data_IF_774303074915
#
_entry.id   IF_774303074915
#
_cell.length_a   1.000
_cell.length_b   1.000
_cell.length_c   1.000
_cell.angle_alpha   90.00
_cell.angle_beta   90.00
_cell.angle_gamma   90.00
#
_symmetry.space_group_name_H-M   'P 1'
#
loop_
_entity.id
_entity.type
_entity.pdbx_description
1 polymer ?
#
# COMPACT_ATOMS: atom_id res chain seq x y z
N UNK A 1 14.85 -0.33 -19.80
CA UNK A 1 16.41 -0.36 -19.98
C UNK A 1 16.81 0.52 -19.35
N UNK A 2 17.81 0.72 -18.51
CA UNK A 2 18.24 2.40 -17.95
C UNK A 2 19.51 2.50 -18.54
N UNK A 3 19.29 4.04 -18.29
CA UNK A 3 20.91 4.64 -18.38
C UNK A 3 21.26 5.50 -17.24
N UNK A 4 22.54 5.36 -16.38
CA UNK A 4 23.29 6.20 -15.67
C UNK A 4 24.06 7.22 -15.96
N UNK A 5 24.97 7.98 -15.43
CA UNK A 5 25.88 8.41 -14.82
C UNK A 5 27.00 7.28 -14.39
N UNK A 6 28.34 7.28 -14.66
CA UNK A 6 29.33 6.46 -13.90
C UNK A 6 28.78 6.59 -12.35
N UNK A 7 28.59 7.40 -11.54
CA UNK A 7 28.65 7.37 -10.80
C UNK A 7 27.47 7.25 -10.11
N UNK A 8 26.11 6.76 -10.94
CA UNK A 8 25.27 5.57 -10.48
C UNK A 8 23.69 6.57 -10.31
N UNK A 9 24.04 7.84 -10.77
CA UNK A 9 22.95 8.96 -10.88
C UNK A 9 22.32 8.32 -11.98
N UNK A 10 20.51 8.11 -11.98
CA UNK A 10 19.88 7.66 -13.34
C UNK A 10 19.80 8.65 -14.48
N UNK A 11 20.04 8.45 -15.24
CA UNK A 11 19.99 10.00 -16.13
C UNK A 11 18.53 9.46 -17.43
N UNK A 12 18.49 7.92 -17.82
CA UNK A 12 16.94 7.73 -19.07
C UNK A 12 16.58 6.27 -18.41
N UNK A 13 15.15 6.32 -18.33
CA UNK A 13 14.71 5.12 -18.21
C UNK A 13 13.19 5.00 -19.49
N UNK A 14 13.50 3.70 -19.89
CA UNK A 14 12.43 3.22 -20.91
C UNK A 14 11.87 1.94 -20.41
N UNK A 15 10.51 2.00 -20.24
CA UNK A 15 9.61 0.98 -20.41
C UNK A 15 8.66 0.95 -21.55
N UNK A 16 8.93 -0.54 -22.32
CA UNK A 16 7.68 -0.94 -22.50
C UNK A 16 6.74 -1.83 -22.42
N UNK A 17 5.50 -2.10 -22.84
CA UNK A 17 4.46 -2.90 -21.93
C UNK A 17 4.01 -3.25 -22.84
N UNK A 18 3.57 -4.78 -22.88
CA UNK A 18 2.92 -5.06 -23.73
C UNK A 18 1.74 -6.21 -22.90
N UNK A 19 0.24 -5.44 -23.02
CA UNK A 19 -0.21 -6.09 -22.26
C UNK A 19 -1.39 -7.05 -22.70
N UNK A 20 -1.41 -8.62 -22.62
CA UNK A 20 -2.94 -9.24 -22.67
C UNK A 20 -4.07 -8.88 -21.85
N UNK A 21 -5.00 -8.27 -22.38
CA UNK A 21 -6.22 -8.10 -21.67
C UNK A 21 -7.60 -8.97 -22.13
N UNK A 22 -7.35 -10.61 -22.47
CA UNK A 22 -8.34 -11.02 -23.02
C UNK A 22 -8.99 -10.72 -23.94
N UNK A 23 -10.24 -11.23 -24.43
CA UNK A 23 -11.17 -10.96 -25.20
C UNK A 23 -11.52 -9.53 -25.21
N UNK A 24 -11.71 -8.58 -23.93
CA UNK A 24 -12.50 -7.12 -23.62
C UNK A 24 -11.29 -6.25 -22.88
N UNK A 25 -11.50 -5.34 -23.27
CA UNK A 25 -10.70 -4.02 -22.20
C UNK A 25 -11.01 -3.54 -21.32
N UNK A 26 -11.96 -4.06 -20.82
CA UNK A 26 -12.70 -3.65 -19.37
C UNK A 26 -11.54 -3.05 -18.49
N UNK A 27 -10.14 -3.23 -18.31
CA UNK A 27 -9.26 -2.77 -17.27
C UNK A 27 -7.93 -2.46 -18.06
N UNK A 28 -8.24 -2.52 -19.58
CA UNK A 28 -7.02 -2.69 -20.34
C UNK A 28 -6.16 -1.10 -20.31
N UNK A 29 -6.45 0.32 -20.46
CA UNK A 29 -6.07 1.35 -20.20
C UNK A 29 -5.09 1.41 -19.05
N UNK A 30 -5.72 1.10 -17.70
CA UNK A 30 -5.69 1.92 -16.52
C UNK A 30 -4.61 0.82 -15.79
N UNK A 31 -4.93 -0.96 -15.89
CA UNK A 31 -3.64 -1.87 -15.39
C UNK A 31 -2.49 -1.61 -16.84
N UNK A 32 -2.63 -1.14 -18.20
CA UNK A 32 -1.20 -1.00 -18.57
C UNK A 32 -0.88 0.14 -18.07
N UNK A 33 -1.99 1.26 -17.72
CA UNK A 33 -1.08 2.59 -17.05
C UNK A 33 -0.72 2.77 -16.02
N UNK A 34 -0.94 1.81 -15.00
CA UNK A 34 -0.39 1.81 -13.58
C UNK A 34 0.87 1.04 -13.23
N UNK A 35 1.39 -0.06 -14.19
CA UNK A 35 2.43 -0.45 -15.06
C UNK A 35 3.72 0.40 -14.81
N UNK A 36 3.55 2.23 -15.45
CA UNK A 36 4.38 2.91 -15.40
C UNK A 36 4.01 3.75 -14.34
N UNK A 37 2.74 4.27 -14.31
CA UNK A 37 2.31 5.36 -13.16
C UNK A 37 3.07 5.14 -12.05
N UNK A 38 2.82 3.88 -11.27
CA UNK A 38 3.18 3.61 -10.04
C UNK A 38 4.96 3.51 -10.06
N UNK A 39 5.57 3.12 -10.80
CA UNK A 39 6.32 2.22 -10.65
C UNK A 39 7.83 3.82 -11.14
N UNK A 40 7.67 3.88 -12.12
CA UNK A 40 8.88 5.20 -12.81
C UNK A 40 8.82 6.29 -12.13
N UNK A 41 7.75 6.77 -11.10
CA UNK A 41 8.07 7.84 -10.74
C UNK A 41 8.83 7.66 -8.62
N UNK A 42 9.26 6.61 -9.02
CA UNK A 42 9.92 6.16 -7.44
C UNK A 42 11.43 6.73 -7.71
N UNK A 43 11.96 6.79 -8.98
CA UNK A 43 13.18 6.83 -9.06
C UNK A 43 13.20 8.18 -10.07
N UNK A 44 12.43 9.70 -9.59
CA UNK A 44 13.09 10.72 -10.16
C UNK A 44 14.10 11.50 -10.82
N UNK A 45 14.67 10.85 -10.34
CA UNK A 45 16.10 11.47 -11.25
C UNK A 45 17.06 11.15 -12.09
N UNK A 46 15.55 10.21 -12.95
CA UNK A 46 15.79 9.80 -14.18
C UNK A 46 15.18 11.44 -15.35
N UNK A 47 16.44 12.13 -15.87
CA UNK A 47 15.23 13.19 -16.51
C UNK A 47 14.69 13.02 -17.95
N UNK A 48 15.06 11.83 -18.50
CA UNK A 48 14.76 11.23 -19.26
C UNK A 48 13.69 10.11 -19.39
N UNK A 49 12.56 9.96 -19.59
CA UNK A 49 11.80 8.90 -19.62
C UNK A 49 10.61 8.57 -20.91
N UNK A 50 10.95 7.46 -21.23
CA UNK A 50 9.95 6.36 -22.25
C UNK A 50 9.36 6.07 -21.84
N UNK A 51 7.87 6.15 -21.93
CA UNK A 51 6.87 4.94 -21.44
C UNK A 51 6.22 4.43 -22.88
N UNK A 52 6.06 3.69 -22.94
CA UNK A 52 5.19 3.01 -24.76
C UNK A 52 4.66 1.58 -24.04
N UNK A 53 3.13 1.73 -23.74
CA UNK A 53 2.28 0.62 -23.57
C UNK A 53 1.01 0.02 -24.90
N UNK A 54 1.07 -1.11 -25.14
CA UNK A 54 0.15 -1.87 -26.22
C UNK A 54 -0.74 -2.76 -25.45
N UNK A 55 -2.05 -2.43 -25.02
CA UNK A 55 -3.02 -3.45 -24.77
C UNK A 55 -3.20 -4.38 -26.20
N UNK A 56 -3.44 -5.22 -25.92
CA UNK A 56 -3.77 -6.64 -27.34
C UNK A 56 -4.76 -7.16 -26.55
N UNK A 57 -5.79 -7.64 -27.47
CA UNK A 57 -7.10 -8.80 -27.36
C UNK A 57 -6.92 -9.48 -27.95
N UNK A 58 -6.74 -10.97 -26.81
CA UNK A 58 -6.43 -12.01 -27.44
C UNK A 58 -8.06 -13.18 -27.21
N UNK A 59 -7.70 -14.46 -27.40
CA UNK A 59 -8.96 -15.43 -27.35
C UNK A 59 -8.75 -16.26 -25.59
N UNK A 60 -8.39 -15.14 -24.63
CA UNK A 60 -7.97 -15.60 -23.22
C UNK A 60 -9.35 -15.10 -22.65
N UNK A 61 -9.30 -15.46 -21.12
CA UNK A 61 -10.61 -15.04 -20.46
C UNK A 61 -10.08 -13.52 -20.04
N UNK A 62 -11.05 -12.77 -20.11
CA UNK A 62 -10.63 -10.90 -20.09
C UNK A 62 -10.22 -10.97 -18.54
N UNK A 63 -8.72 -10.37 -18.83
CA UNK A 63 -8.03 -9.95 -17.51
C UNK A 63 -8.49 -8.30 -16.60
N UNK A 64 -8.07 -8.53 -15.40
CA UNK A 64 -8.99 -7.95 -14.67
C UNK A 64 -8.16 -7.45 -13.35
N UNK A 65 -8.32 -6.57 -12.75
CA UNK A 65 -7.70 -6.04 -11.35
C UNK A 65 -8.07 -7.46 -10.60
N UNK A 66 -6.33 -6.98 -10.17
CA UNK A 66 -6.03 -8.10 -9.05
C UNK A 66 -4.92 -7.29 -7.75
N UNK A 67 -4.20 -7.20 -6.91
CA UNK A 67 -3.52 -6.38 -6.03
C UNK A 67 -2.46 -6.07 -6.57
N UNK A 68 -1.74 -4.86 -6.17
CA UNK A 68 -0.94 -4.18 -6.89
C UNK A 68 -1.62 -3.67 -8.23
N UNK A 69 -2.21 -4.09 -9.08
CA UNK A 69 -2.87 -3.18 -10.26
C UNK A 69 -1.87 -2.93 -11.55
N UNK A 70 -1.12 -3.99 -12.02
CA UNK A 70 -0.15 -3.31 -12.89
C UNK A 70 0.86 -3.01 -11.91
N UNK A 71 1.25 -2.01 -10.97
CA UNK A 71 2.46 -2.04 -10.54
C UNK A 71 3.34 -3.47 -10.07
N UNK A 72 3.12 -4.35 -10.30
CA UNK A 72 3.62 -5.70 -9.84
C UNK A 72 4.29 -6.05 -10.85
N UNK A 73 3.96 -6.10 -12.15
CA UNK A 73 4.55 -6.25 -13.61
C UNK A 73 5.41 -5.50 -14.03
N UNK A 74 5.45 -4.17 -13.55
CA UNK A 74 6.35 -3.27 -13.68
C UNK A 74 7.26 -2.75 -13.17
N UNK A 75 7.14 -3.30 -11.61
CA UNK A 75 8.24 -3.05 -10.67
C UNK A 75 8.77 -4.61 -10.87
N UNK A 76 8.79 -5.98 -11.44
CA UNK A 76 9.36 -6.97 -11.79
C UNK A 76 10.28 -6.14 -12.32
N UNK A 77 9.96 -5.76 -13.54
CA UNK A 77 10.94 -5.29 -15.17
C UNK A 77 11.88 -3.97 -14.24
N UNK A 78 11.10 -3.32 -13.65
CA UNK A 78 12.11 -1.96 -12.92
C UNK A 78 13.64 -2.52 -12.21
N UNK A 79 12.75 -2.76 -10.96
CA UNK A 79 13.85 -3.22 -10.38
C UNK A 79 14.73 -4.42 -9.85
N UNK A 80 14.13 -4.90 -11.22
CA UNK A 80 15.92 -6.49 -12.08
C UNK A 80 16.33 -5.74 -12.89
N UNK A 81 15.83 -4.89 -13.26
CA UNK A 81 17.15 -3.91 -13.98
C UNK A 81 18.00 -3.12 -13.07
N UNK A 82 17.38 -2.27 -11.93
CA UNK A 82 17.91 -1.92 -11.30
C UNK A 82 19.10 -2.58 -10.65
N UNK A 83 18.81 -3.71 -10.28
CA UNK A 83 19.69 -4.45 -9.81
C UNK A 83 20.94 -4.74 -10.85
N UNK A 84 20.84 -5.26 -11.76
CA UNK A 84 21.65 -5.34 -13.08
C UNK A 84 22.77 -4.07 -13.68
N UNK A 85 21.76 -2.73 -12.98
CA UNK A 85 22.61 -1.80 -13.01
C UNK A 85 23.81 -1.60 -12.19
N UNK A 86 23.27 -1.96 -10.96
CA UNK A 86 24.02 -1.64 -9.87
C UNK A 86 24.99 -2.57 -10.24
N UNK A 87 25.27 -4.14 -10.47
CA UNK A 87 26.22 -4.81 -11.15
C UNK A 87 27.06 -4.17 -12.04
N UNK A 88 26.80 -3.72 -13.35
CA UNK A 88 27.29 -3.09 -14.26
C UNK A 88 28.14 -1.80 -13.99
N UNK A 89 27.75 -1.40 -12.26
CA UNK A 89 28.53 0.07 -12.10
C UNK A 89 29.28 -0.50 -10.93
N UNK A 90 29.22 -1.75 -10.49
CA UNK A 90 30.01 -2.51 -9.04
C UNK A 90 29.93 -1.57 -8.28
N UNK A 91 28.35 -0.94 -7.93
CA UNK A 91 27.84 -0.51 -7.22
C UNK A 91 26.80 -1.44 -5.98
N UNK A 92 26.91 -1.19 -5.01
CA UNK A 92 25.69 -1.93 -3.87
C UNK A 92 24.56 -1.22 -4.47
N UNK A 93 23.06 -2.57 -4.57
CA UNK A 93 22.46 -2.26 -4.79
C UNK A 93 20.70 -0.79 -4.02
N UNK A 94 21.39 -1.21 -3.04
CA UNK A 94 20.97 -0.47 -1.99
C UNK A 94 21.46 1.02 -2.20
N UNK A 95 22.48 1.27 -2.33
CA UNK A 95 23.27 2.66 -2.30
C UNK A 95 22.71 3.12 -4.25
N UNK A 96 22.55 2.33 -5.00
CA UNK A 96 22.10 2.62 -6.36
C UNK A 96 20.58 3.17 -6.42
N UNK A 97 19.44 2.76 -5.35
CA UNK A 97 18.36 3.17 -4.74
C UNK A 97 18.40 4.45 -3.99
N UNK A 98 19.14 4.59 -2.94
CA UNK A 98 19.25 5.50 -2.12
C UNK A 98 19.55 6.95 -2.71
N UNK A 99 20.51 6.50 -3.97
CA UNK A 99 20.81 7.82 -5.05
C UNK A 99 19.81 8.16 -5.53
N UNK A 100 18.39 7.46 -6.37
CA UNK A 100 18.10 7.61 -7.13
C UNK A 100 16.57 7.67 -6.49
N UNK A 101 15.90 7.38 -5.26
CA UNK A 101 14.54 7.61 -5.10
C UNK A 101 14.22 8.86 -5.31
N UNK A 102 12.69 8.29 -4.90
CA UNK A 102 12.15 10.28 -4.65
C UNK A 102 12.09 10.31 -3.06
N UNK A 103 12.05 12.09 -3.06
CA UNK A 103 12.09 12.10 -1.51
C UNK A 103 11.13 12.92 -1.56
N UNK A 104 10.83 12.85 -0.13
CA UNK A 104 9.87 14.21 0.35
C UNK A 104 10.05 15.65 0.16
N UNK A 105 9.01 16.41 -0.48
CA UNK A 105 9.33 17.99 -0.94
C UNK A 105 9.97 17.86 -2.81
N UNK A 106 9.76 16.52 -3.27
CA UNK A 106 10.11 16.55 -4.14
C UNK A 106 9.05 15.96 -5.46
N UNK A 107 8.64 15.79 -6.84
CA UNK A 107 7.75 15.52 -8.06
C UNK A 107 8.86 14.67 -9.01
N UNK A 108 7.54 14.23 -9.65
CA UNK A 108 7.97 13.22 -10.86
C UNK A 108 7.48 13.76 -12.01
N UNK A 109 8.07 14.10 -13.22
CA UNK A 109 8.12 13.89 -14.70
C UNK A 109 6.31 12.99 -14.93
N UNK A 110 6.33 12.07 -14.42
CA UNK A 110 5.39 11.55 -14.88
C UNK A 110 4.08 11.78 -13.95
N UNK A 111 3.94 12.16 -12.70
CA UNK A 111 2.94 12.58 -12.10
C UNK A 111 2.43 13.66 -13.18
N UNK A 112 3.46 14.86 -14.11
CA UNK A 112 2.06 15.96 -14.30
C UNK A 112 1.46 15.34 -15.82
N UNK A 113 2.17 13.75 -15.79
CA UNK A 113 1.77 13.69 -17.45
C UNK A 113 0.39 12.34 -17.56
N UNK A 114 0.46 11.78 -16.54
CA UNK A 114 -0.52 10.43 -15.94
C UNK A 114 -1.23 11.03 -14.90
N UNK A 115 -2.81 10.46 -15.34
CA UNK A 115 -3.94 11.27 -14.97
C UNK A 115 -5.30 10.33 -15.35
N UNK A 116 -6.21 9.86 -14.81
CA UNK A 116 -6.78 9.11 -15.16
C UNK A 116 -8.44 9.92 -15.59
N UNK A 117 -8.41 10.68 -16.87
CA UNK A 117 -9.26 11.17 -17.95
C UNK A 117 -9.51 12.93 -17.23
N UNK A 118 -8.80 13.41 -15.69
CA UNK A 118 -8.90 14.69 -15.36
C UNK A 118 -7.64 15.62 -15.62
N UNK A 119 -7.89 16.86 -15.64
CA UNK A 119 -7.00 18.30 -15.80
C UNK A 119 -5.76 18.00 -14.80
N UNK A 120 -4.62 17.46 -15.13
CA UNK A 120 -3.02 16.48 -14.73
C UNK A 120 -2.44 17.91 -14.09
N UNK A 121 -2.46 17.57 -12.74
CA UNK A 121 -1.93 18.15 -11.35
C UNK A 121 -0.40 17.65 -11.28
N UNK A 122 0.78 18.71 -11.26
CA UNK A 122 1.79 17.97 -10.75
C UNK A 122 1.75 17.41 -8.85
N UNK A 123 1.63 16.56 -8.86
CA UNK A 123 1.75 16.33 -7.53
C UNK A 123 3.02 15.66 -6.67
N UNK A 124 2.90 16.64 -5.78
CA UNK A 124 4.15 16.65 -4.68
C UNK A 124 4.02 15.31 -3.40
N UNK A 125 5.50 14.65 -3.21
CA UNK A 125 5.68 13.88 -2.19
C UNK A 125 5.78 14.91 -1.16
N UNK A 126 4.63 14.47 -0.07
CA UNK A 126 5.15 15.46 1.36
C UNK A 126 5.68 14.39 3.02
N UNK A 127 5.90 13.49 2.08
CA UNK A 127 6.29 12.26 3.09
C UNK A 127 6.77 11.53 2.64
N UNK A 128 8.06 10.66 2.87
CA UNK A 128 8.42 9.54 2.13
C UNK A 128 10.13 9.04 3.65
N UNK A 129 9.66 8.29 3.70
CA UNK A 129 10.90 7.30 4.93
C UNK A 129 11.42 6.23 4.08
N UNK A 130 11.85 6.40 2.66
CA UNK A 130 12.08 5.00 2.53
C UNK A 130 13.46 4.89 2.28
N UNK A 131 14.81 6.00 2.58
CA UNK A 131 15.80 5.57 3.08
C UNK A 131 15.22 4.90 4.67
N UNK A 132 14.83 5.24 5.37
CA UNK A 132 15.03 4.64 6.37
C UNK A 132 14.23 3.16 6.58
N UNK A 133 13.31 2.79 5.86
CA UNK A 133 12.55 1.51 5.37
C UNK A 133 14.41 0.68 4.69
N UNK A 134 14.91 1.57 3.67
CA UNK A 134 16.20 0.65 3.31
C UNK A 134 16.76 0.50 4.63
N UNK A 135 17.54 1.40 4.94
CA UNK A 135 18.20 1.56 6.10
C UNK A 135 18.24 -0.45 7.35
N UNK A 136 16.73 -0.26 7.67
CA UNK A 136 16.19 -0.61 9.04
C UNK A 136 16.02 -2.54 7.67
N UNK A 137 15.61 -2.48 6.49
CA UNK A 137 15.39 -3.74 6.30
C UNK A 137 16.92 -4.58 5.83
N UNK A 138 17.59 -3.65 5.48
CA UNK A 138 19.25 -3.94 5.29
C UNK A 138 19.96 -4.97 6.68
N UNK A 139 19.58 -4.11 7.87
CA UNK A 139 19.98 -4.49 9.13
C UNK A 139 18.96 -5.47 9.53
N UNK A 140 17.85 -5.48 9.37
CA UNK A 140 17.51 -7.11 9.98
C UNK A 140 17.64 -8.00 9.18
N UNK A 141 17.56 -8.04 7.40
CA UNK A 141 18.03 -9.28 7.08
C UNK A 141 19.40 -9.62 7.09
N UNK A 142 20.18 -8.78 7.53
CA UNK A 142 21.87 -9.00 7.93
C UNK A 142 22.45 -8.38 6.32
N UNK A 143 22.56 -7.79 5.00
CA UNK A 143 22.66 -7.51 3.81
C UNK A 143 24.48 -7.29 3.91
N UNK A 144 24.70 -6.96 4.60
CA UNK A 144 26.47 -6.76 4.49
C UNK A 144 26.80 -7.83 4.90
N UNK A 145 25.99 -8.91 5.63
CA UNK A 145 26.71 -10.02 6.14
C UNK A 145 26.74 -11.02 5.22
N UNK A 146 25.54 -10.70 4.20
CA UNK A 146 25.59 -12.17 3.58
C UNK A 146 25.28 -11.80 2.03
N UNK A 147 25.37 -10.42 1.37
CA UNK A 147 25.15 -10.13 -0.32
C UNK A 147 26.83 -10.68 -0.60
N UNK A 148 26.94 -11.17 -1.60
CA UNK A 148 27.84 -11.45 -3.05
C UNK A 148 29.04 -12.21 -2.34
N UNK A 149 28.67 -12.78 -1.05
CA UNK A 149 29.04 -13.83 0.10
C UNK A 149 28.91 -15.21 -0.88
N UNK A 150 28.37 -15.31 -1.59
CA UNK A 150 27.65 -16.68 -2.20
C UNK A 150 27.84 -18.43 -0.83
N UNK A 151 27.30 -18.50 -0.58
CA UNK A 151 27.46 -19.18 0.65
C UNK A 151 26.42 -20.60 -0.02
N UNK A 152 27.37 -21.96 0.34
CA UNK A 152 26.72 -23.35 -0.35
C UNK A 152 26.50 -23.88 0.58
N UNK A 153 26.07 -25.23 0.81
CA UNK A 153 26.06 -26.08 1.52
C UNK A 153 25.40 -27.46 0.72
N UNK A 154 25.82 -28.46 0.28
CA UNK A 154 25.90 -29.51 -0.60
C UNK A 154 25.35 -28.89 -1.64
N UNK A 155 24.14 -29.57 -2.24
CA UNK A 155 23.10 -28.78 -3.50
C UNK A 155 22.49 -27.69 -3.37
N UNK A 156 22.51 -27.00 -2.32
CA UNK A 156 22.19 -25.70 -1.99
C UNK A 156 22.86 -24.49 -1.89
N UNK A 157 22.09 -23.59 -3.02
CA UNK A 157 22.92 -22.22 -2.64
C UNK A 157 22.19 -21.04 -2.40
N UNK A 158 22.96 -20.23 -1.44
CA UNK A 158 21.75 -19.25 -0.45
C UNK A 158 22.32 -17.56 -1.37
N UNK A 159 21.67 -16.77 -1.30
CA UNK A 159 21.74 -15.40 -1.92
C UNK A 159 20.42 -14.65 -1.35
N UNK A 160 21.03 -13.19 -1.56
CA UNK A 160 19.95 -11.96 -0.74
C UNK A 160 19.66 -11.19 -1.56
N UNK A 161 18.40 -11.12 -1.91
CA UNK A 161 18.17 -9.64 -3.37
C UNK A 161 17.00 -8.73 -2.19
N UNK A 162 17.00 -7.74 -3.25
CA UNK A 162 15.98 -6.94 -2.58
C UNK A 162 15.18 -5.95 -3.99
N UNK A 163 14.28 -5.01 -3.18
CA UNK A 163 13.19 -4.27 -4.20
C UNK A 163 12.84 -3.52 -3.64
N UNK A 164 12.40 -1.95 -3.85
CA UNK A 164 11.67 -0.74 -3.67
C UNK A 164 10.44 -0.79 -4.43
N UNK A 165 9.75 -0.51 -3.86
CA UNK A 165 8.55 -0.57 -4.22
C UNK A 165 7.49 0.84 -3.89
N UNK A 166 6.69 2.17 -4.34
CA UNK A 166 5.50 2.53 -4.24
C UNK A 166 3.93 2.12 -4.49
N UNK A 167 3.27 3.32 -3.75
CA UNK A 167 1.94 2.66 -4.40
C UNK A 167 0.53 3.72 -4.21
N UNK A 168 -0.37 4.10 -5.16
CA UNK A 168 -0.75 4.91 -4.40
C UNK A 168 -2.29 4.75 -3.68
N UNK A 169 -2.62 5.79 -2.73
CA UNK A 169 -3.46 6.33 -1.47
C UNK A 169 -5.01 6.54 -2.19
N UNK A 170 -5.49 5.55 -3.15
CA UNK A 170 -7.06 6.39 -4.11
C UNK A 170 -6.69 7.09 -4.77
N UNK A 171 -7.68 6.89 -5.51
CA UNK A 171 -7.53 8.18 -6.96
C UNK A 171 -7.85 9.13 -7.39
N UNK A 172 -6.88 10.23 -7.09
CA UNK A 172 -6.80 11.54 -7.27
C UNK A 172 -8.15 12.13 -8.17
N UNK A 173 -9.34 12.85 -6.99
CA UNK A 173 -10.65 13.80 -8.00
C UNK A 173 -11.25 12.47 -8.36
N UNK A 174 -11.03 11.06 -8.33
CA UNK A 174 -12.37 10.29 -8.72
C UNK A 174 -12.87 9.57 -7.71
N UNK A 175 -12.32 9.20 -6.86
CA UNK A 175 -12.41 8.88 -5.80
C UNK A 175 -13.04 8.97 -4.70
N UNK A 176 -14.18 9.02 -3.82
CA UNK A 176 -14.84 10.13 -3.10
C UNK A 176 -15.41 8.75 -1.80
N UNK A 177 -15.48 9.40 -1.05
CA UNK A 177 -16.33 9.04 0.37
C UNK A 177 -17.23 10.27 1.20
N UNK A 178 -17.81 9.76 1.81
CA UNK A 178 -18.89 10.25 2.69
C UNK A 178 -19.15 9.45 4.20
N UNK A 179 -19.08 10.19 5.05
CA UNK A 179 -19.51 9.29 6.64
C UNK A 179 -20.30 10.78 7.27
N UNK A 180 -21.42 9.77 8.21
CA UNK A 180 -22.14 10.19 8.79
C UNK A 180 -21.67 9.88 10.45
N UNK A 181 -22.14 11.08 11.31
CA UNK A 181 -21.61 10.38 12.52
C UNK A 181 -23.01 10.92 13.61
N UNK A 182 -23.60 10.23 14.15
CA UNK A 182 -24.43 10.79 15.48
C UNK A 182 -23.86 10.24 17.13
N UNK A 183 -24.68 11.37 17.72
CA UNK A 183 -24.17 10.98 19.14
C UNK A 183 -25.48 10.75 19.88
N UNK A 184 -25.92 9.35 20.54
CA UNK A 184 -26.45 9.22 21.36
C UNK A 184 -26.70 9.65 22.70
N UNK A 185 -28.01 9.74 23.47
CA UNK A 185 -27.97 10.81 24.65
C UNK A 185 -27.03 10.24 25.67
N UNK A 186 -26.63 8.80 25.71
CA UNK A 186 -25.79 8.65 26.74
C UNK A 186 -24.21 8.48 26.09
N UNK A 187 -24.22 9.76 25.21
CA UNK A 187 -22.92 9.66 24.75
C UNK A 187 -21.94 8.52 23.80
N UNK A 188 -22.66 7.79 23.49
CA UNK A 188 -22.14 6.12 22.81
C UNK A 188 -22.06 7.81 21.57
N UNK A 189 -21.96 6.57 20.07
CA UNK A 189 -21.75 7.39 18.59
C UNK A 189 -22.12 6.16 17.76
N UNK A 190 -22.87 6.65 16.54
CA UNK A 190 -23.35 5.88 15.30
C UNK A 190 -22.70 6.23 14.27
N UNK A 191 -21.52 5.63 13.36
CA UNK A 191 -21.05 6.12 12.10
C UNK A 191 -21.71 4.96 11.41
N UNK A 192 -21.79 6.32 10.58
CA UNK A 192 -22.68 5.21 8.91
C UNK A 192 -21.46 5.74 7.72
N UNK A 193 -20.79 4.71 7.03
CA UNK A 193 -19.91 4.47 6.40
C UNK A 193 -20.26 4.05 4.82
N UNK A 194 -20.00 3.94 3.43
CA UNK A 194 -19.97 3.44 2.43
C UNK A 194 -18.97 2.31 2.18
N UNK A 195 -17.83 2.82 2.93
CA UNK A 195 -16.49 1.64 2.99
C UNK A 195 -16.72 0.08 3.25
N UNK A 196 -16.51 -0.29 2.08
CA UNK A 196 -16.72 -2.27 2.57
C UNK A 196 -15.57 -3.16 3.40
N UNK A 197 -15.66 -3.44 4.32
CA UNK A 197 -14.64 -4.21 5.15
C UNK A 197 -14.42 -5.59 4.27
N UNK A 198 -13.62 -5.72 3.42
CA UNK A 198 -13.76 -7.26 3.04
C UNK A 198 -12.35 -8.28 3.52
N UNK A 199 -12.18 -7.74 4.67
CA UNK A 199 -11.02 -8.46 5.60
C UNK A 199 -9.95 -7.73 5.84
N UNK A 200 -9.81 -6.29 5.44
CA UNK A 200 -9.03 -5.29 5.77
C UNK A 200 -9.01 -4.92 7.56
N UNK A 201 -9.78 -4.79 7.83
CA UNK A 201 -10.58 -4.19 9.24
C UNK A 201 -10.62 -2.68 9.16
N UNK A 202 -11.19 -2.61 7.98
CA UNK A 202 -12.01 -1.29 7.60
C UNK A 202 -13.01 -0.70 8.76
N UNK A 203 -13.63 -1.32 9.12
CA UNK A 203 -14.80 -1.36 10.20
C UNK A 203 -13.78 -0.56 11.85
N UNK A 204 -12.96 -1.61 12.18
CA UNK A 204 -11.88 -1.22 13.34
C UNK A 204 -11.07 0.55 13.15
N UNK A 205 -10.47 0.39 11.81
CA UNK A 205 -9.65 1.44 11.84
C UNK A 205 -10.43 2.99 12.02
N UNK A 206 -11.90 2.78 11.08
CA UNK A 206 -12.48 3.81 11.39
C UNK A 206 -13.29 4.61 12.24
N UNK A 207 -13.67 3.53 12.65
CA UNK A 207 -14.09 3.48 14.61
C UNK A 207 -13.25 4.19 15.48
N UNK A 208 -11.80 3.46 14.72
CA UNK A 208 -10.72 4.29 16.04
C UNK A 208 -10.56 5.99 15.67
N UNK A 209 -10.24 6.12 13.84
CA UNK A 209 -10.43 7.42 13.40
C UNK A 209 -11.31 8.16 14.42
N UNK A 210 -12.33 7.98 14.36
CA UNK A 210 -13.64 9.11 14.78
C UNK A 210 -13.59 8.74 16.39
N UNK A 211 -12.78 7.68 17.00
CA UNK A 211 -13.05 7.66 19.18
C UNK A 211 -11.70 8.66 18.98
N UNK A 212 -10.55 8.93 18.45
CA UNK A 212 -9.77 9.52 18.60
C UNK A 212 -10.38 11.30 18.61
N UNK A 213 -10.91 11.59 17.26
CA UNK A 213 -11.07 12.50 17.50
C UNK A 213 -12.37 13.17 18.30
N UNK A 214 -13.04 12.03 18.72
CA UNK A 214 -14.26 12.54 19.64
C UNK A 214 -13.85 12.53 20.86
N UNK A 215 -12.70 12.08 21.41
CA UNK A 215 -12.02 11.79 22.48
C UNK A 215 -12.75 10.86 23.58
N UNK A 216 -12.92 9.56 23.00
CA UNK A 216 -13.89 8.60 23.71
C UNK A 216 -12.95 7.13 23.25
N UNK A 217 -13.49 6.02 23.99
CA UNK A 217 -12.77 4.67 23.98
C UNK A 217 -13.92 4.28 22.58
N UNK A 218 -13.07 3.12 21.69
CA UNK A 218 -13.40 2.60 20.32
C UNK A 218 -14.64 2.15 20.48
N UNK A 219 -14.97 1.39 21.76
CA UNK A 219 -16.51 0.51 22.31
C UNK A 219 -17.61 1.62 22.16
N UNK A 220 -17.47 2.84 22.46
CA UNK A 220 -18.63 3.77 22.04
C UNK A 220 -18.79 4.30 20.62
N UNK A 221 -18.38 3.73 19.73
CA UNK A 221 -18.33 4.18 18.20
C UNK A 221 -19.41 2.23 17.82
N UNK A 222 -20.50 2.74 17.46
CA UNK A 222 -20.76 1.89 16.57
C UNK A 222 -20.94 1.90 15.27
N UNK A 223 -20.26 1.58 14.30
CA UNK A 223 -20.25 1.13 12.81
C UNK A 223 -21.07 0.68 12.33
N UNK A 224 -21.73 1.11 10.92
CA UNK A 224 -23.24 0.51 10.44
C UNK A 224 -22.55 1.12 8.69
N UNK A 225 -21.65 0.11 8.08
CA UNK A 225 -20.97 0.16 6.87
C UNK A 225 -22.01 -0.85 5.79
N UNK A 226 -21.60 -0.22 4.50
CA UNK A 226 -22.08 -1.14 3.24
C UNK A 226 -23.47 -1.24 3.01
N UNK A 227 -24.43 -0.77 3.67
CA UNK A 227 -25.77 -1.14 3.04
C UNK A 227 -26.09 0.10 2.14
N UNK A 228 -26.27 0.53 1.06
CA UNK A 228 -26.67 1.30 0.49
C UNK A 228 -27.93 2.01 0.81
N UNK A 229 -29.02 1.69 1.08
CA UNK A 229 -30.47 2.15 1.90
C UNK A 229 -29.99 2.72 2.73
N UNK A 230 -28.87 2.83 3.39
CA UNK A 230 -29.11 3.81 5.07
C UNK A 230 -27.76 4.41 4.99
N UNK A 231 -26.56 4.14 4.51
CA UNK A 231 -25.22 4.59 4.05
C UNK A 231 -25.38 5.49 3.35
N UNK A 232 -24.34 6.47 3.41
CA UNK A 232 -23.49 7.33 2.79
C UNK A 232 -22.86 7.11 1.31
N UNK A 233 -22.38 7.62 0.45
CA UNK A 233 -22.03 7.35 -0.59
C UNK A 233 -20.49 7.02 -0.14
N UNK A 234 -19.80 6.12 -0.85
CA UNK A 234 -18.29 5.76 -0.50
C UNK A 234 -17.94 4.98 -2.24
N UNK A 235 -17.15 5.25 -2.97
CA UNK A 235 -16.56 4.15 -4.11
C UNK A 235 -15.59 2.91 -3.64
N UNK A 236 -16.21 2.66 -2.71
CA UNK A 236 -15.67 1.17 -2.45
C UNK A 236 -14.60 1.07 -2.08
N UNK A 237 -13.51 -0.57 -1.44
CA UNK A 237 -12.56 -0.57 -1.33
C UNK A 237 -11.65 -1.01 -2.39
N UNK A 238 -11.37 -0.57 -3.01
CA UNK A 238 -10.28 -0.54 -3.98
C UNK A 238 -9.38 0.61 -4.14
N UNK A 239 -8.20 0.18 -4.43
CA UNK A 239 -6.77 1.31 -4.90
C UNK A 239 -6.22 1.90 -3.49
N UNK A 240 -6.25 1.06 -2.77
CA UNK A 240 -6.17 1.64 -1.15
C UNK A 240 -6.71 2.65 -0.48
N UNK A 241 -7.89 2.69 -0.80
CA UNK A 241 -8.11 4.26 -0.92
C UNK A 241 -8.98 4.17 0.86
N UNK A 242 -9.59 3.56 1.44
CA UNK A 242 -10.30 3.23 2.68
C UNK A 242 -10.02 4.02 3.62
N UNK A 243 -8.12 4.02 4.17
CA UNK A 243 -7.49 4.96 4.91
C UNK A 243 -7.82 5.91 4.89
N UNK A 244 -6.90 6.12 3.76
CA UNK A 244 -7.09 7.75 3.47
C UNK A 244 -8.48 8.64 2.75
N UNK A 245 -9.10 8.07 2.06
CA UNK A 245 -10.30 8.53 1.51
C UNK A 245 -11.59 8.42 2.40
N UNK A 246 -11.87 7.56 2.52
CA UNK A 246 -12.81 7.16 3.81
C UNK A 246 -12.54 7.84 5.21
N UNK A 247 -11.12 7.28 5.66
CA UNK A 247 -10.69 8.22 6.70
C UNK A 247 -10.68 9.43 6.70
N UNK A 248 -10.29 10.33 5.88
CA UNK A 248 -10.59 11.41 5.72
C UNK A 248 -12.22 11.89 5.99
N UNK A 249 -13.16 11.09 5.21
CA UNK A 249 -14.66 11.60 5.10
C UNK A 249 -14.87 11.34 7.00
N UNK A 250 -14.41 10.14 7.84
CA UNK A 250 -14.69 10.18 9.00
C UNK A 250 -13.74 11.38 9.83
N UNK A 251 -12.66 11.36 9.76
CA UNK A 251 -12.35 12.68 10.32
C UNK A 251 -13.12 14.06 10.53
N UNK A 252 -13.45 14.50 9.26
CA UNK A 252 -14.02 15.55 9.06
C UNK A 252 -15.44 15.57 9.80
N UNK A 253 -16.51 14.15 9.62
CA UNK A 253 -17.39 14.60 10.17
C UNK A 253 -17.37 13.94 11.50
N UNK A 254 -16.11 13.92 12.06
CA UNK A 254 -15.92 13.51 13.20
C UNK A 254 -15.44 14.99 14.12
N UNK A 255 -15.28 15.91 13.45
CA UNK A 255 -14.75 17.40 13.80
C UNK A 255 -15.95 18.37 13.76
N UNK A 256 -16.82 18.09 12.73
CA UNK A 256 -17.83 18.76 12.82
C UNK A 256 -19.03 18.60 14.27
N UNK A 257 -19.01 16.74 14.42
CA UNK A 257 -19.56 16.46 15.48
C UNK A 257 -19.15 16.84 17.39
N UNK A 258 -17.82 16.89 16.95
CA UNK A 258 -16.51 17.35 17.99
C UNK A 258 -17.25 19.01 18.30
N UNK A 259 -17.23 19.81 17.28
CA UNK A 259 -17.39 21.42 17.27
C UNK A 259 -19.09 21.50 17.78
N UNK A 260 -19.86 20.67 17.79
CA UNK A 260 -21.31 20.71 17.74
C UNK A 260 -21.42 20.31 19.85
N UNK A 261 -20.72 19.48 19.97
CA UNK A 261 -20.53 18.76 21.64
C UNK A 261 -19.80 20.43 22.19
N UNK A 262 -18.96 20.92 21.55
CA UNK A 262 -18.60 21.78 22.68
C UNK A 262 -19.09 23.64 22.52
N UNK A 263 -19.79 23.25 21.65
CA UNK A 263 -21.22 24.35 21.53
C UNK A 263 -21.86 24.08 22.68
N UNK A 264 -22.65 22.89 22.81
CA UNK A 264 -23.74 22.48 23.66
C UNK A 264 -22.87 22.77 25.44
N UNK A 265 -21.78 22.08 25.25
CA UNK A 265 -21.06 22.62 26.24
C UNK A 265 -20.57 23.19 27.24
N UNK A 266 -20.91 24.35 26.25
CA UNK A 266 -20.04 25.90 26.11
C UNK A 266 -21.57 26.60 26.66
N UNK A 267 -22.09 26.46 26.43
CA UNK A 267 -23.90 26.93 26.79
C UNK A 267 -24.10 26.48 28.54
N UNK A 268 -23.49 25.47 28.97
CA UNK A 268 -23.57 24.66 30.48
C UNK A 268 -22.26 25.46 31.00
N UNK A 269 -21.34 25.07 30.84
CA UNK A 269 -20.23 25.90 31.34
C UNK A 269 -20.24 27.43 31.60
N UNK A 270 -20.71 27.84 30.71
CA UNK A 270 -21.06 30.04 30.63
C UNK A 270 -19.95 29.97 30.16
N UNK A 271 -18.90 29.55 29.72
CA UNK A 271 -17.34 29.35 28.48
C UNK A 271 -16.90 29.33 27.33
N UNK A 272 -16.57 30.08 26.54
CA UNK A 272 -16.50 29.84 25.30
C UNK A 272 -15.46 28.58 24.92
N UNK A 273 -16.40 27.99 23.17
CA UNK A 273 -15.72 26.93 23.28
C UNK A 273 -14.09 26.36 23.17
N UNK A 274 -13.35 27.51 22.35
CA UNK A 274 -11.97 27.46 22.56
C UNK A 274 -11.52 27.61 23.98
N UNK A 275 -11.79 27.35 24.99
CA UNK A 275 -11.57 27.39 26.34
C UNK A 275 -11.42 25.78 26.70
N UNK A 276 -12.37 24.65 26.39
CA UNK A 276 -12.96 23.81 26.66
C UNK A 276 -12.24 22.60 25.72
N UNK A 277 -11.68 21.62 26.20
CA UNK A 277 -11.12 20.40 25.60
C UNK A 277 -12.23 19.35 26.03
N UNK A 278 -12.56 18.70 24.86
CA UNK A 278 -13.32 17.29 24.65
C UNK A 278 -11.69 16.07 24.67
N UNK A 279 -12.20 15.56 26.02
CA UNK A 279 -11.14 14.18 26.44
C UNK A 279 -11.79 13.33 27.27
N UNK A 280 -12.03 11.99 26.89
CA UNK A 280 -12.21 10.87 28.29
C UNK A 280 -13.65 10.67 28.60
N UNK A 281 -14.37 11.01 27.10
CA UNK A 281 -15.82 10.93 27.24
C UNK A 281 -16.32 12.39 28.28
N UNK A 282 -15.60 13.09 28.15
CA UNK A 282 -15.86 14.93 29.33
C UNK A 282 -15.63 15.86 28.30
N UNK A 283 -16.15 17.14 28.79
CA UNK A 283 -16.14 18.08 27.76
C UNK A 283 -15.30 19.01 29.60
N UNK A 284 -13.55 19.63 29.56
CA UNK A 284 -13.68 20.09 30.34
C UNK A 284 -12.93 21.75 30.23
N UNK A 285 -13.65 22.46 31.15
CA UNK A 285 -13.20 24.28 31.12
C UNK A 285 -11.62 23.94 31.30
N UNK A 286 -10.58 24.66 30.52
CA UNK A 286 -8.70 24.59 30.48
C UNK A 286 -8.87 25.83 31.59
N UNK A 287 -9.74 26.72 31.89
CA UNK A 287 -9.61 27.97 32.90
C UNK A 287 -9.88 27.17 34.14
N UNK A 288 -11.09 27.03 34.44
CA UNK A 288 -11.56 26.26 35.82
C UNK A 288 -11.56 25.09 35.89
N UNK A 289 -11.78 24.27 35.00
CA UNK A 289 -11.46 22.72 35.56
C UNK A 289 -12.88 21.77 36.05
N UNK A 290 -13.90 22.96 35.48
CA UNK A 290 -15.16 22.22 35.20
C UNK A 290 -15.52 21.21 34.38
N UNK A 291 -16.02 20.17 34.44
CA UNK A 291 -16.78 19.55 33.62
C UNK A 291 -17.92 19.03 33.43
N UNK A 292 -18.53 18.57 32.05
CA UNK A 292 -19.81 17.70 31.99
C UNK A 292 -19.03 16.75 31.26
N UNK A 293 -19.98 15.83 31.23
CA UNK A 293 -19.71 14.12 30.60
C UNK A 293 -20.80 14.35 29.65
N UNK A 294 -20.60 14.16 28.44
CA UNK A 294 -20.86 13.62 27.14
C UNK A 294 -22.19 13.13 27.19
N UNK A 295 -22.98 12.40 28.37
CA UNK A 295 -24.37 11.97 28.85
C UNK A 295 -25.19 13.06 28.95
N UNK A 296 -24.15 14.31 29.89
CA UNK A 296 -25.06 15.49 30.30
C UNK A 296 -25.19 16.50 29.16
N UNK A 297 -24.30 16.34 28.21
CA UNK A 297 -24.31 17.31 26.62
C UNK A 297 -25.37 16.56 25.73
N UNK A 298 -25.46 15.41 25.95
CA UNK A 298 -26.38 14.83 24.97
C UNK A 298 -27.63 14.69 25.19
N UNK A 299 -27.86 14.35 26.90
CA UNK A 299 -29.25 14.76 27.24
C UNK A 299 -29.53 16.62 27.11
N UNK A 300 -28.92 17.48 27.34
CA UNK A 300 -29.15 19.12 27.54
C UNK A 300 -29.27 19.11 25.69
N UNK A 301 -28.55 18.77 24.78
CA UNK A 301 -29.03 18.73 23.47
C UNK A 301 -30.34 18.58 23.23
N UNK A 302 -30.67 16.98 23.41
CA UNK A 302 -32.09 16.95 22.75
C UNK A 302 -33.50 17.53 23.81
N UNK A 303 -33.24 17.33 24.74
CA UNK A 303 -34.32 17.70 25.80
C UNK A 303 -34.35 18.75 26.95
N UNK A 304 -33.44 19.95 26.99
CA UNK A 304 -33.48 20.88 27.80
C UNK A 304 -33.10 22.54 26.70
N UNK A 305 -32.20 22.45 25.95
CA UNK A 305 -31.85 23.40 25.09
C UNK A 305 -31.80 23.35 23.89
N UNK A 306 -32.71 24.13 22.85
CA UNK A 306 -32.20 24.22 21.80
C UNK A 306 -32.57 22.84 20.69
N UNK A 307 -33.57 21.61 21.25
CA UNK A 307 -33.46 20.51 21.34
C UNK A 307 -33.17 20.20 19.61
N UNK A 308 -32.38 19.86 19.62
CA UNK A 308 -31.45 19.37 18.17
C UNK A 308 -30.96 17.97 18.32
N UNK A 309 -30.68 17.33 17.57
CA UNK A 309 -29.67 16.04 17.27
C UNK A 309 -27.89 16.32 17.06
N UNK A 310 -27.03 16.05 17.95
CA UNK A 310 -25.86 16.35 17.48
C UNK A 310 -25.27 15.03 16.11
N UNK A 311 -25.64 15.90 15.14
CA UNK A 311 -25.02 14.76 14.03
C UNK A 311 -24.20 15.59 12.99
N UNK A 312 -23.64 14.93 12.21
CA UNK A 312 -22.78 15.48 10.92
C UNK A 312 -22.64 14.62 10.01
N UNK A 313 -22.76 15.21 8.59
CA UNK A 313 -21.94 14.48 7.72
C UNK A 313 -21.00 15.20 6.57
N UNK A 314 -19.97 14.25 6.12
CA UNK A 314 -18.81 15.20 5.74
C UNK A 314 -18.72 14.20 4.57
N UNK A 315 -17.96 14.72 3.25
CA UNK A 315 -17.40 14.38 2.29
C UNK A 315 -16.08 14.38 1.90
N UNK A 316 -15.14 13.67 1.18
CA UNK A 316 -13.81 13.69 0.89
C UNK A 316 -13.79 13.48 -0.30
N UNK A 317 -13.19 14.05 -1.48
CA UNK A 317 -12.59 13.85 -2.40
C UNK A 317 -11.00 14.45 -2.39
N UNK A 318 -9.66 13.29 -2.83
CA UNK A 318 -8.83 13.51 -3.10
C UNK A 318 -8.09 13.70 -3.74
N UNK A 319 -7.71 15.23 -3.09
CA UNK A 319 -6.99 16.26 -4.32
C UNK A 319 -5.39 15.24 -4.87
N UNK A 320 -4.78 14.77 -3.49
CA UNK A 320 -3.52 13.95 -3.90
C UNK A 320 -3.60 12.81 -3.18
N UNK A 321 -2.64 12.05 -3.53
CA UNK A 321 -2.62 10.19 -3.38
C UNK A 321 -1.16 9.99 -2.83
N UNK A 322 -1.39 10.56 -1.03
CA UNK A 322 0.38 9.94 -0.96
C UNK A 322 0.68 8.97 -1.00
N UNK A 323 1.72 8.39 -1.68
CA UNK A 323 2.07 6.87 -1.59
C UNK A 323 2.95 6.41 -0.29
N UNK A 324 2.34 5.58 -0.04
CA UNK A 324 3.24 4.26 0.91
C UNK A 324 3.98 3.94 0.45
N UNK A 325 5.65 3.94 0.41
CA UNK A 325 6.58 3.02 0.56
C UNK A 325 7.43 2.50 1.12
N UNK A 326 7.88 1.13 0.16
CA UNK A 326 8.60 -0.11 1.35
C UNK A 326 10.04 -0.84 0.24
N UNK A 327 10.73 -1.07 1.29
CA UNK A 327 11.78 -1.89 0.75
C UNK A 327 11.76 -3.45 1.16
N UNK A 328 12.06 -4.26 0.37
CA UNK A 328 12.06 -5.56 0.66
C UNK A 328 12.92 -6.33 0.77
N UNK A 329 13.28 -7.21 1.54
CA UNK A 329 14.60 -7.78 1.35
C UNK A 329 14.30 -9.68 1.60
N UNK A 330 14.94 -10.41 0.87
CA UNK A 330 14.69 -11.65 0.76
C UNK A 330 16.21 -12.41 0.49
N UNK A 331 15.91 -13.58 1.50
CA UNK A 331 16.99 -14.81 1.39
C UNK A 331 16.29 -16.06 1.16
N UNK A 332 16.68 -16.51 -0.49
CA UNK A 332 16.40 -17.46 -0.63
C UNK A 332 17.77 -18.83 -0.74
N UNK A 333 17.18 -19.60 -0.67
CA UNK A 333 17.99 -21.62 -0.79
C UNK A 333 17.46 -21.70 -2.25
N UNK A 334 18.56 -21.90 -3.42
CA UNK A 334 18.50 -22.50 -4.76
C UNK A 334 19.02 -23.91 -4.46
N UNK A 335 17.58 -25.26 -4.87
CA UNK A 335 19.22 -26.34 -5.31
C UNK A 335 19.06 -26.54 -6.40
N UNK A 336 20.58 -26.53 -6.81
CA UNK A 336 20.91 -26.41 -7.94
C UNK A 336 20.38 -27.83 -8.75
N UNK A 337 20.79 -28.85 -7.96
CA UNK A 337 20.31 -30.21 -8.65
C UNK A 337 18.91 -30.04 -9.10
N UNK A 338 17.66 -29.55 -8.63
CA UNK A 338 16.31 -29.90 -8.89
C UNK A 338 16.04 -28.28 -9.32
N UNK A 339 16.34 -27.44 -9.03
CA UNK A 339 16.08 -25.81 -9.68
C UNK A 339 14.99 -25.16 -8.29
N UNK A 340 14.84 -26.04 -7.17
CA UNK A 340 13.59 -25.85 -6.58
C UNK A 340 14.19 -24.62 -5.69
N UNK A 341 13.47 -23.94 -5.47
CA UNK A 341 13.46 -22.23 -4.68
C UNK A 341 12.98 -22.40 -3.64
N UNK A 342 13.47 -22.12 -2.11
CA UNK A 342 13.06 -21.78 -0.99
C UNK A 342 13.27 -20.56 -0.76
N UNK A 343 12.60 -19.31 -0.50
CA UNK A 343 12.41 -18.85 0.54
C UNK A 343 12.63 -18.59 2.19
N UNK A 344 13.67 -18.68 2.56
CA UNK A 344 13.96 -19.01 3.83
C UNK A 344 13.62 -17.55 4.98
N UNK A 345 14.07 -16.13 4.55
CA UNK A 345 13.61 -15.35 5.23
C UNK A 345 13.20 -14.12 4.30
N UNK A 346 11.76 -13.26 4.83
CA UNK A 346 11.61 -12.09 3.99
C UNK A 346 11.85 -10.98 5.07
N UNK A 347 11.81 -10.09 4.57
CA UNK A 347 12.15 -8.59 5.57
C UNK A 347 11.09 -7.91 5.15
N UNK A 348 9.97 -7.10 5.42
CA UNK A 348 9.33 -5.74 4.64
C UNK A 348 9.87 -4.77 5.54
N UNK A 349 10.14 -3.01 5.19
CA UNK A 349 10.30 -2.43 5.75
C UNK A 349 9.22 -0.95 4.99
N UNK A 350 8.37 -0.48 5.47
CA UNK A 350 7.26 -0.04 5.21
C UNK A 350 6.56 1.50 6.05
N UNK A 351 6.94 2.44 5.08
CA UNK A 351 6.17 3.54 5.61
C UNK A 351 5.17 4.25 4.66
N UNK A 352 3.41 4.20 5.99
CA UNK A 352 2.44 4.16 5.50
C UNK A 352 1.94 4.99 6.40
N UNK A 353 2.61 6.47 6.39
CA UNK A 353 2.86 7.33 7.60
C UNK A 353 2.13 6.41 8.79
N UNK A 354 1.01 6.96 9.59
CA UNK A 354 0.98 6.90 10.76
C UNK A 354 -0.14 5.88 10.74
N UNK A 355 0.20 4.38 11.53
CA UNK A 355 -0.29 3.37 11.17
C UNK A 355 -1.72 3.27 12.54
N UNK A 356 -2.35 3.63 12.12
CA UNK A 356 -4.27 3.53 12.35
C UNK A 356 -4.17 2.36 13.75
N UNK A 357 -4.12 1.36 12.86
CA UNK A 357 -3.88 0.12 13.76
C UNK A 357 -2.65 -1.02 13.61
N UNK A 358 -1.34 -0.59 14.26
CA UNK A 358 0.01 -1.29 13.78
C UNK A 358 -0.18 -2.76 13.51
N UNK A 359 -0.76 -3.44 14.26
CA UNK A 359 -1.31 -4.87 14.14
C UNK A 359 -2.13 -5.78 12.46
N UNK A 360 -3.34 -4.62 12.60
CA UNK A 360 -3.65 -4.92 11.01
C UNK A 360 -2.91 -4.10 9.72
N UNK A 361 -2.06 -3.43 9.91
CA UNK A 361 -1.62 -2.96 9.47
C UNK A 361 -0.15 -3.65 8.97
N UNK A 362 0.43 -4.22 9.73
CA UNK A 362 1.59 -5.22 9.38
C UNK A 362 0.77 -6.53 8.83
N UNK A 363 -0.26 -7.26 9.42
CA UNK A 363 -0.46 -7.99 9.08
C UNK A 363 -1.53 -7.95 7.58
N UNK A 364 -1.47 -6.98 7.11
CA UNK A 364 -2.20 -6.60 5.62
C UNK A 364 -0.84 -7.18 4.73
N UNK A 365 0.03 -6.13 4.92
CA UNK A 365 1.57 -6.67 4.55
C UNK A 365 1.75 -7.96 4.00
N UNK A 366 2.13 -8.69 5.35
CA UNK A 366 2.01 -10.36 5.32
C UNK A 366 1.60 -11.10 4.81
N UNK A 367 -0.04 -10.77 4.32
CA UNK A 367 -1.01 -11.03 3.61
C UNK A 367 -0.70 -11.04 2.04
N UNK A 368 -0.37 -9.71 1.48
CA UNK A 368 0.34 -8.86 0.44
C UNK A 368 1.81 -9.66 0.05
N UNK A 369 2.56 -9.68 1.14
CA UNK A 369 4.29 -10.89 0.65
C UNK A 369 3.71 -12.58 0.33
N UNK A 370 3.17 -12.92 0.99
CA UNK A 370 2.09 -14.04 0.76
C UNK A 370 1.97 -14.43 -0.44
N UNK A 371 1.45 -13.66 -0.65
CA UNK A 371 0.50 -13.61 -2.49
C UNK A 371 1.36 -13.22 -3.12
N UNK A 372 2.69 -12.24 -2.87
CA UNK A 372 3.68 -12.06 -3.62
C UNK A 372 4.69 -13.02 -3.84
N UNK A 373 4.90 -14.11 -2.98
CA UNK A 373 5.98 -15.36 -3.02
C UNK A 373 4.91 -16.10 -4.08
N UNK A 374 3.72 -16.12 -3.61
CA UNK A 374 2.88 -16.86 -4.69
C UNK A 374 3.04 -16.96 -6.40
N UNK A 375 2.75 -15.53 -6.57
CA UNK A 375 3.26 -14.62 -7.94
C UNK A 375 4.89 -15.17 -8.61
N UNK A 376 5.72 -15.00 -7.43
CA UNK A 376 7.16 -15.47 -7.93
C UNK A 376 7.51 -17.07 -8.09
N UNK A 377 6.93 -17.58 -7.05
CA UNK A 377 7.05 -18.99 -7.27
C UNK A 377 5.82 -20.41 -7.86
N UNK A 378 5.14 -20.00 -7.82
CA UNK A 378 3.97 -20.85 -7.77
C UNK A 378 2.71 -20.77 -9.18
N UNK A 379 2.03 -19.29 -9.23
CA UNK A 379 0.88 -18.72 -9.37
C UNK A 379 0.76 -18.92 -11.02
N UNK A 380 0.28 -19.66 -11.79
CA UNK A 380 0.01 -19.28 -13.33
C UNK A 380 -0.87 -19.71 -13.89
N UNK A 381 -1.43 -19.33 -14.75
CA UNK A 381 -2.38 -19.73 -15.53
C UNK A 381 -2.23 -20.25 -17.00
N UNK A 382 -2.24 -21.42 -16.71
CA UNK A 382 -1.53 -22.53 -18.26
C UNK A 382 -3.35 -22.08 -19.56
N UNK A 383 -2.54 -21.95 -20.51
CA UNK A 383 -3.41 -22.13 -21.58
C UNK A 383 -3.27 -22.67 -22.48
N UNK A 384 -4.13 -23.73 -23.07
CA UNK A 384 -4.25 -24.03 -24.90
C UNK A 384 -3.49 -23.41 -25.86
N UNK A 385 -3.40 -23.23 -27.01
CA UNK A 385 -3.22 -23.07 -28.23
C UNK A 385 -5.06 -22.38 -28.41
N UNK A 386 -5.74 -23.15 -28.35
CA UNK A 386 -6.89 -22.76 -28.51
C UNK A 386 -7.80 -22.03 -27.08
N UNK A 387 -6.61 -21.45 -26.38
CA UNK A 387 -7.41 -20.56 -24.96
C UNK A 387 -7.89 -21.01 -24.10
N UNK A 388 -8.18 -22.56 -24.31
CA UNK A 388 -9.10 -23.16 -23.24
C UNK A 388 -7.90 -23.40 -21.79
N UNK A 389 -8.23 -23.07 -20.50
CA UNK A 389 -7.51 -23.11 -19.43
C UNK A 389 -7.23 -24.76 -18.84
N UNK A 390 -5.87 -24.94 -18.79
CA UNK A 390 -5.78 -26.25 -18.80
C UNK A 390 -5.89 -26.30 -16.82
N UNK A 391 -5.74 -25.47 -16.03
CA UNK A 391 -4.98 -25.57 -14.83
C UNK A 391 -6.29 -25.05 -14.14
N UNK A 392 -8.01 -24.66 -13.99
CA UNK A 392 -8.87 -23.82 -13.62
C UNK A 392 -9.12 -24.46 -12.49
N UNK A 393 -8.84 -24.99 -11.33
CA UNK A 393 -8.91 -26.02 -10.33
C UNK A 393 -7.55 -25.42 -9.01
N UNK A 394 -8.06 -25.83 -7.69
CA UNK A 394 -7.13 -25.53 -7.21
C UNK A 394 -5.78 -26.93 -6.53
N UNK A 395 -6.09 -27.90 -7.57
CA UNK A 395 -5.32 -28.82 -7.38
C UNK A 395 -3.84 -28.74 -8.50
N UNK A 396 -4.66 -28.09 -9.79
CA UNK A 396 -3.25 -27.26 -10.61
C UNK A 396 -2.50 -26.48 -10.39
N UNK A 397 -3.93 -25.16 -9.86
CA UNK A 397 -3.48 -24.13 -9.64
C UNK A 397 -2.96 -23.96 -8.37
N UNK A 398 -1.12 -23.69 -7.83
CA UNK A 398 -0.91 -24.08 -6.78
C UNK A 398 -0.94 -22.63 -6.22
N UNK A 399 -1.18 -22.72 -5.06
CA UNK A 399 -1.06 -21.65 -3.94
C UNK A 399 -0.10 -21.21 -2.77
N UNK A 400 0.49 -20.45 -2.30
CA UNK A 400 1.15 -21.16 -0.81
C UNK A 400 0.24 -21.46 0.02
N UNK A 401 0.47 -22.49 0.70
CA UNK A 401 0.27 -22.98 2.28
C UNK A 401 0.83 -22.26 3.25
N UNK A 402 0.72 -22.97 4.15
CA UNK A 402 1.41 -22.66 5.65
C UNK A 402 2.76 -22.88 5.52
N UNK A 403 3.49 -24.26 4.81
CA UNK A 403 4.21 -25.13 4.94
C UNK A 403 5.06 -24.31 3.64
N UNK A 404 4.83 -23.42 2.86
CA UNK A 404 5.39 -22.49 2.12
C UNK A 404 5.56 -21.28 2.33
N UNK A 405 5.12 -20.92 3.31
CA UNK A 405 4.89 -19.72 3.86
C UNK A 405 6.75 -19.33 4.94
N UNK A 406 7.48 -18.46 4.63
CA UNK A 406 8.24 -18.12 5.43
C UNK A 406 8.51 -17.34 6.62
N UNK A 407 9.52 -17.03 7.22
CA UNK A 407 9.23 -16.04 8.75
C UNK A 407 9.45 -14.90 7.45
N UNK A 408 8.54 -14.07 7.93
CA UNK A 408 7.63 -12.69 7.60
C UNK A 408 8.17 -11.77 8.24
N UNK A 409 9.39 -11.09 8.57
CA UNK A 409 9.23 -9.57 9.22
C UNK A 409 8.74 -8.23 8.92
N UNK A 410 8.05 -7.82 9.38
CA UNK A 410 7.12 -6.54 9.05
C UNK A 410 8.14 -5.34 10.00
N UNK A 411 8.20 -4.40 9.58
CA UNK A 411 8.48 -3.45 10.14
C UNK A 411 7.81 -2.02 9.46
N UNK A 412 6.77 -1.24 10.44
CA UNK A 412 6.49 -0.16 10.00
C UNK A 412 7.28 0.60 10.41
N UNK A 413 7.89 1.62 9.66
CA UNK A 413 8.46 3.13 10.23
C UNK A 413 8.04 4.37 10.32
N UNK A 414 8.32 4.99 11.06
CA UNK A 414 7.76 6.06 11.66
C UNK A 414 7.98 7.07 10.45
N UNK A 415 6.14 7.45 10.25
CA UNK A 415 6.18 8.30 9.75
C UNK A 415 5.29 9.29 9.53
N UNK A 416 4.63 10.77 8.96
CA UNK A 416 3.45 11.22 9.36
C UNK A 416 3.47 11.35 7.83
N UNK A 417 1.54 11.34 7.50
CA UNK A 417 1.72 12.30 5.84
C UNK A 417 0.83 13.48 6.20
N UNK A 418 0.92 14.42 6.47
CA UNK A 418 0.46 15.91 6.87
C UNK A 418 -1.06 15.82 5.87
N UNK A 419 -1.26 15.27 4.77
CA UNK A 419 -2.88 14.72 3.87
C UNK A 419 -3.70 13.98 4.65
N UNK A 420 -3.42 12.92 5.47
CA UNK A 420 -3.60 11.78 5.39
C UNK A 420 -4.93 12.11 7.17
N UNK A 421 -5.42 11.14 7.03
CA UNK A 421 -6.32 11.05 8.56
C UNK A 421 -5.56 10.84 9.60
N UNK A 422 -5.18 11.61 10.48
CA UNK A 422 -4.48 11.56 11.80
C UNK A 422 -2.70 11.57 11.28
N UNK A 423 -2.22 11.11 9.90
CA UNK A 423 -0.82 11.41 9.68
C UNK A 423 -0.92 10.09 9.22
N UNK A 424 -1.93 9.43 8.57
CA UNK A 424 -2.14 8.48 8.13
C UNK A 424 -2.05 8.01 6.58
N UNK A 425 -1.34 7.13 5.89
CA UNK A 425 -1.46 6.85 4.23
C UNK A 425 -2.19 5.06 4.29
N UNK A 426 -2.08 4.74 3.15
CA UNK A 426 -2.45 3.41 2.50
C UNK A 426 -1.63 2.58 2.97
N UNK A 427 -1.74 0.94 2.83
CA UNK A 427 -0.24 -0.53 3.12
C UNK A 427 -0.72 -0.80 2.16
N UNK A 428 -1.76 -1.62 2.15
CA UNK A 428 -2.59 -2.80 1.71
C UNK A 428 -1.65 -3.54 0.34
N UNK A 429 -1.71 -2.42 -0.66
CA UNK A 429 -1.25 -3.00 -2.04
C UNK A 429 0.04 -2.93 -1.80
N UNK A 430 0.49 -2.01 -1.42
CA UNK A 430 2.52 -1.99 -1.97
C UNK A 430 2.96 -3.42 -1.72
N UNK A 431 2.69 -3.86 -0.31
CA UNK A 431 2.90 -5.60 -0.40
C UNK A 431 3.21 -6.15 -1.76
N UNK A 432 2.61 -6.65 -1.83
CA UNK A 432 2.84 -7.62 -3.45
C UNK A 432 3.58 -6.70 -4.14
N UNK A 433 4.25 -5.52 -4.29
CA UNK A 433 4.82 -5.05 -5.04
C UNK A 433 6.40 -5.91 -5.29
N UNK A 434 6.72 -6.37 -4.02
CA UNK A 434 8.08 -6.54 -3.51
C UNK A 434 9.02 -7.77 -4.02
N UNK A 435 7.83 -8.83 -3.50
CA UNK A 435 8.30 -10.37 -2.97
C UNK A 435 9.13 -10.92 -4.72
N UNK A 436 8.20 -10.36 -5.69
CA UNK A 436 8.85 -10.97 -7.40
C UNK A 436 10.09 -10.48 -7.72
N UNK A 437 10.57 -8.84 -7.85
CA UNK A 437 11.68 -8.63 -8.32
C UNK A 437 12.62 -9.07 -6.98
N UNK A 438 12.33 -9.14 -5.69
CA UNK A 438 13.26 -9.23 -4.59
C UNK A 438 13.76 -11.08 -4.46
N UNK A 439 12.82 -11.55 -5.20
CA UNK A 439 13.47 -13.20 -4.86
C UNK A 439 14.02 -13.52 -6.38
N UNK A 440 13.83 -12.59 -8.07
CA UNK A 440 14.34 -12.60 -9.12
C UNK A 440 16.11 -12.45 -8.42
N UNK A 441 15.94 -11.03 -7.79
CA UNK A 441 17.37 -10.84 -7.47
C UNK A 441 18.10 -11.63 -6.26
N UNK A 442 17.36 -12.20 -5.87
CA UNK A 442 17.84 -13.69 -4.79
C UNK A 442 18.73 -14.30 -5.30
N UNK A 443 17.71 -15.30 -6.34
CA UNK A 443 18.26 -16.38 -6.95
C UNK A 443 19.87 -15.86 -8.06
N UNK A 444 19.49 -14.88 -8.10
CA UNK A 444 20.95 -13.96 -9.27
C UNK A 444 22.03 -14.29 -7.97
N UNK A 445 21.68 -13.62 -6.52
CA UNK A 445 23.00 -13.75 -6.01
C UNK A 445 23.68 -14.77 -5.54
N UNK A 446 22.29 -15.99 -5.63
CA UNK A 446 22.86 -17.39 -4.73
C UNK A 446 23.29 -18.12 -6.32
N UNK A 447 22.98 -18.26 -7.03
CA UNK A 447 23.06 -18.68 -8.70
C UNK A 447 24.05 -18.15 -9.94
N UNK A 448 23.87 -17.14 -9.73
CA UNK A 448 24.55 -16.35 -10.99
C UNK A 448 23.24 -15.79 -12.29
N UNK A 449 21.96 -16.67 -12.05
CA UNK A 449 21.44 -16.74 -13.10
C UNK A 449 20.43 -15.89 -13.03
N UNK A 450 19.63 -14.80 -14.39
CA UNK A 450 18.76 -13.97 -13.93
C UNK A 450 17.59 -15.01 -14.90
N UNK A 451 16.75 -14.64 -13.72
CA UNK A 451 15.03 -15.17 -14.60
C UNK A 451 14.40 -13.57 -14.58
N UNK A 452 13.91 -13.73 -16.15
CA UNK A 452 12.76 -12.48 -16.68
C UNK A 452 11.60 -13.01 -17.03
N UNK A 453 10.98 -14.30 -16.60
CA UNK A 453 9.90 -14.99 -16.16
C UNK A 453 9.02 -15.34 -15.21
N UNK A 454 8.35 -15.15 -14.53
CA UNK A 454 7.99 -15.63 -13.42
C UNK A 454 6.64 -16.74 -14.26
N UNK A 455 6.40 -17.39 -13.34
CA UNK A 455 6.72 -18.03 -11.69
C UNK A 455 7.96 -18.72 -12.02
N UNK A 456 8.82 -18.70 -10.99
CA UNK A 456 10.26 -19.60 -10.71
C UNK A 456 10.32 -21.28 -10.78
N UNK A 457 9.51 -21.37 -10.96
CA UNK A 457 9.38 -22.86 -11.41
C UNK A 457 10.76 -23.75 -11.01
N UNK A 458 10.92 -24.83 -10.71
CA UNK A 458 12.21 -25.57 -10.82
C UNK A 458 12.25 -26.25 -12.24
N UNK A 459 11.48 -25.86 -13.33
CA UNK A 459 11.79 -26.47 -14.60
C UNK A 459 12.19 -25.65 -15.33
N UNK A 460 11.93 -23.91 -14.96
CA UNK A 460 12.85 -22.65 -15.71
C UNK A 460 14.14 -22.24 -15.04
N UNK A 461 13.79 -22.54 -14.01
CA UNK A 461 15.33 -22.41 -13.01
C UNK A 461 16.46 -23.56 -13.62
N UNK A 462 16.00 -24.81 -13.73
CA UNK A 462 16.88 -25.69 -14.08
C UNK A 462 17.21 -25.13 -15.28
N UNK A 463 16.87 -25.39 -16.15
CA UNK A 463 16.36 -24.65 -17.92
C UNK A 463 18.07 -22.85 -17.91
N UNK A 464 17.42 -22.29 -17.12
CA UNK A 464 18.70 -20.98 -16.79
C UNK A 464 19.83 -21.78 -15.99
N UNK A 465 19.97 -22.92 -15.45
CA UNK A 465 21.01 -23.01 -14.62
C UNK A 465 22.06 -23.99 -15.85
N UNK A 466 21.54 -24.84 -16.77
CA UNK A 466 21.88 -25.94 -17.44
C UNK A 466 22.20 -24.52 -18.95
N UNK A 467 21.49 -23.82 -19.52
CA UNK A 467 22.06 -22.62 -20.25
C UNK A 467 23.22 -21.88 -20.14
N UNK A 468 24.08 -21.90 -18.69
CA UNK A 468 24.98 -21.11 -18.36
C UNK A 468 26.19 -21.36 -18.23
N UNK A 469 26.29 -23.21 -18.22
CA UNK A 469 27.07 -24.49 -18.08
C UNK A 469 27.25 -25.13 -16.86
#
# INVERSE_FOLDING_TARGET
KLGSKKDGTLYAIEMEVLSNTGAYGTHAPTVLGNSGAMTLPLYNKAQHLWFHGQAVYTNLPVAGAYRGYGATQGYFALEVAMDMLAERLGMDPIELRRKNHIRAGESSLIFAKLGEGRKKKPQIVHSCALEECLQVGAARIGWEEKRGKRRREGNWAYGVGMACAMQGSGITGIDMATATIMMNENGSFRLLVGATDIGTGSDTILAQIAAEVLGVPVERISIYSSDTDFTPFDTGAYASSTTYVSGMAVLRAAQEVRRKILEVAAGMLAEPPQDLKLAEERVTSTKTGKSVTLSEVGHRALYVADQQHIIASASFVPEESPPPFAAFFCEVAVDTDTGLVRVERFVAAADCGVAIHPKLAAGQLEGAIVQGIGHALMEELLFTEKGRCLNANLFDYKIPSALDVPEIEVVLVDSEEPTGPLGAKSIAEVGINGPLPAIANAIYDAVGVRLFRAPFTPARVLSALAERG
#
